data_IF_237883903809
#
_entry.id   IF_237883903809
#
_cell.length_a   1.000
_cell.length_b   1.000
_cell.length_c   1.000
_cell.angle_alpha   90.00
_cell.angle_beta   90.00
_cell.angle_gamma   90.00
#
_symmetry.space_group_name_H-M   'P 1'
#
loop_
_entity.id
_entity.type
_entity.pdbx_description
1 polymer ?
#
# COMPACT_ATOMS: atom_id res chain seq x y z
N UNK A 1 -17.74 3.52 -11.70
CA UNK A 1 -16.75 2.64 -11.77
C UNK A 1 -15.86 3.17 -10.49
N UNK A 2 -15.58 2.68 -10.13
CA UNK A 2 -14.89 2.71 -8.59
C UNK A 2 -13.67 2.69 -8.44
N UNK A 3 -12.52 3.35 -8.59
CA UNK A 3 -11.21 3.16 -7.94
C UNK A 3 -10.23 3.27 -7.07
N UNK A 4 -9.61 2.35 -6.45
CA UNK A 4 -8.70 2.72 -5.90
C UNK A 4 -7.04 2.44 -6.20
N UNK A 5 -6.72 3.74 -5.70
CA UNK A 5 -5.31 4.01 -5.94
C UNK A 5 -4.34 3.82 -4.51
N UNK A 6 -3.15 2.73 -4.52
CA UNK A 6 -2.59 2.22 -2.95
C UNK A 6 -1.31 2.39 -2.69
N UNK A 7 -0.83 2.47 -2.52
CA UNK A 7 0.62 1.98 -1.47
C UNK A 7 0.55 0.95 -0.87
N UNK A 8 0.51 -0.26 -1.12
CA UNK A 8 0.38 -1.28 0.46
C UNK A 8 1.11 -1.69 1.23
N UNK A 9 0.89 -1.97 2.10
CA UNK A 9 1.71 -2.40 3.10
C UNK A 9 3.09 -3.12 3.07
N UNK A 10 4.36 -2.67 3.20
CA UNK A 10 5.17 -3.51 2.58
C UNK A 10 5.96 -3.75 3.95
N UNK A 11 5.81 -5.10 5.16
CA UNK A 11 6.42 -4.92 6.38
C UNK A 11 6.37 -6.46 5.85
N UNK A 12 7.70 -7.16 6.49
CA UNK A 12 8.27 -8.06 7.05
C UNK A 12 8.38 -8.56 8.01
N UNK A 13 7.90 -9.76 8.91
CA UNK A 13 8.29 -10.18 10.05
C UNK A 13 9.97 -10.52 10.32
N UNK A 14 10.92 -10.25 11.50
CA UNK A 14 11.93 -10.38 11.77
C UNK A 14 12.21 -11.43 12.40
N UNK A 15 11.91 -10.46 13.95
CA UNK A 15 11.56 -11.56 14.99
C UNK A 15 10.47 -11.12 16.06
N UNK A 16 10.58 -11.81 17.17
CA UNK A 16 9.09 -11.38 18.36
C UNK A 16 8.47 -9.78 17.82
N UNK A 17 9.76 -8.94 18.18
CA UNK A 17 9.28 -7.35 18.14
C UNK A 17 10.03 -6.32 16.89
N UNK A 18 10.59 -6.74 16.43
CA UNK A 18 11.22 -6.55 15.02
C UNK A 18 10.42 -7.05 13.74
N UNK A 19 10.47 -5.81 12.67
CA UNK A 19 9.80 -6.11 11.41
C UNK A 19 11.14 -5.11 10.34
N UNK A 20 11.33 -5.77 9.50
CA UNK A 20 11.39 -4.73 8.29
C UNK A 20 10.88 -3.87 7.61
N UNK A 21 10.93 -2.87 7.21
CA UNK A 21 9.57 -2.04 7.03
C UNK A 21 10.00 -1.23 5.55
N UNK A 22 9.71 -1.26 4.45
CA UNK A 22 9.69 -0.71 3.12
C UNK A 22 9.46 0.72 2.64
N UNK A 23 9.97 1.26 2.39
CA UNK A 23 9.40 2.86 1.55
C UNK A 23 10.13 2.16 -0.04
N UNK A 24 8.92 2.45 -0.89
CA UNK A 24 8.66 2.25 -2.13
C UNK A 24 8.30 3.50 -2.67
N UNK A 25 6.96 3.48 -2.76
CA UNK A 25 6.32 4.72 -3.45
C UNK A 25 7.22 6.35 -3.27
N UNK A 26 7.26 6.99 -4.02
CA UNK A 26 7.86 8.02 -4.18
C UNK A 26 9.62 7.84 -3.95
N UNK A 27 9.99 6.86 -3.94
CA UNK A 27 11.61 6.58 -3.89
C UNK A 27 12.02 6.11 -5.11
N UNK A 28 13.01 6.71 -5.41
CA UNK A 28 13.78 6.14 -6.89
C UNK A 28 14.38 4.08 -6.57
N UNK A 29 14.75 4.16 -5.49
CA UNK A 29 15.20 2.91 -5.30
C UNK A 29 14.78 2.58 -3.72
N UNK A 30 13.84 1.50 -3.94
CA UNK A 30 13.00 0.85 -2.74
C UNK A 30 14.10 0.96 -1.45
N UNK A 31 13.91 1.40 -0.45
CA UNK A 31 14.57 1.47 0.46
C UNK A 31 13.93 0.34 1.92
N UNK A 32 14.53 0.46 3.03
CA UNK A 32 13.94 -0.87 4.06
C UNK A 32 14.75 -0.28 5.50
N UNK A 33 13.87 -0.16 6.06
CA UNK A 33 14.34 0.14 8.07
C UNK A 33 14.48 -1.05 8.28
N UNK A 34 14.79 -1.27 9.57
CA UNK A 34 14.79 -2.79 10.46
C UNK A 34 13.94 -1.25 11.68
N UNK A 35 12.86 -2.22 12.20
CA UNK A 35 11.95 -1.14 13.29
C UNK A 35 11.58 -2.08 14.00
N UNK A 36 11.02 -1.54 15.43
CA UNK A 36 10.06 -2.32 16.55
C UNK A 36 8.74 -2.10 15.57
N UNK A 37 7.84 -3.41 16.30
CA UNK A 37 6.64 -2.84 15.36
C UNK A 37 5.85 -2.22 15.86
N UNK A 38 5.78 -1.88 17.45
CA UNK A 38 5.41 -0.43 18.34
C UNK A 38 5.48 0.52 17.35
N UNK A 39 7.03 0.99 16.79
CA UNK A 39 7.60 1.97 16.53
C UNK A 39 6.50 2.99 15.31
N UNK A 40 6.22 4.08 15.51
CA UNK A 40 5.93 4.71 13.99
C UNK A 40 7.24 5.47 13.54
N UNK A 41 7.18 4.94 12.26
CA UNK A 41 8.49 5.49 11.06
C UNK A 41 8.21 6.96 10.93
N UNK A 42 8.31 8.07 11.55
CA UNK A 42 8.71 9.37 11.03
C UNK A 42 9.61 9.96 10.46
N UNK A 43 10.56 9.45 9.97
CA UNK A 43 12.22 9.67 9.66
C UNK A 43 12.01 10.24 8.25
N UNK A 44 11.70 9.41 7.42
CA UNK A 44 11.67 9.51 6.07
C UNK A 44 10.98 8.40 5.59
N UNK A 45 9.70 9.01 4.67
CA UNK A 45 8.52 8.70 4.26
C UNK A 45 8.68 9.51 3.06
N UNK A 46 8.71 8.98 1.73
CA UNK A 46 8.72 9.92 0.52
C UNK A 46 7.10 9.63 -0.62
N UNK A 47 7.04 11.03 -0.54
CA UNK A 47 5.44 11.48 -1.05
C UNK A 47 4.95 10.52 -2.41
N UNK A 48 4.05 9.35 -2.80
CA UNK A 48 3.46 8.37 -3.86
C UNK A 48 3.66 9.57 -4.87
N UNK A 49 4.17 9.96 -5.13
CA UNK A 49 4.05 10.95 -6.34
C UNK A 49 3.39 10.53 -7.95
N UNK A 50 3.86 9.34 -8.37
CA UNK A 50 2.72 8.60 -9.17
C UNK A 50 1.26 8.07 -9.18
N UNK A 51 0.99 7.92 -7.84
CA UNK A 51 -0.20 7.41 -7.18
C UNK A 51 -0.83 8.82 -6.87
N UNK A 52 -0.67 9.42 -6.67
CA UNK A 52 -0.92 11.12 -6.67
C UNK A 52 -1.82 12.06 -7.85
N UNK A 53 -0.56 11.88 -8.72
CA UNK A 53 -0.54 11.61 -10.14
C UNK A 53 -1.69 11.13 -10.54
N UNK A 54 -2.01 9.70 -10.76
CA UNK A 54 -3.09 8.82 -11.00
C UNK A 54 -4.31 9.32 -10.83
N UNK A 55 -4.36 9.25 -8.96
CA UNK A 55 -5.20 9.77 -8.70
C UNK A 55 -5.98 11.37 -9.00
N UNK A 56 -5.43 12.17 -9.20
CA UNK A 56 -5.73 13.54 -10.06
C UNK A 56 -6.10 13.19 -11.07
N UNK A 57 -5.64 12.62 -11.95
CA UNK A 57 -6.40 12.79 -13.27
C UNK A 57 -7.37 12.21 -13.42
N UNK A 58 -7.66 10.83 -12.25
CA UNK A 58 -8.60 10.01 -12.44
C UNK A 58 -9.85 10.98 -12.07
N UNK A 59 -9.86 12.12 -10.78
CA UNK A 59 -10.51 13.03 -10.45
C UNK A 59 -11.10 13.98 -11.44
N UNK A 60 -9.88 14.21 -12.13
CA UNK A 60 -10.31 15.49 -12.81
C UNK A 60 -11.24 14.91 -14.36
N UNK A 61 -10.96 13.31 -14.33
CA UNK A 61 -11.85 13.07 -15.50
C UNK A 61 -13.49 12.34 -14.55
N UNK A 62 -13.75 12.85 -13.60
CA UNK A 62 -14.98 12.59 -12.68
C UNK A 62 -15.17 11.11 -12.79
N UNK A 63 -13.46 10.42 -12.76
CA UNK A 63 -14.44 8.81 -11.84
C UNK A 63 -13.86 9.24 -9.99
N UNK A 64 -14.88 8.04 -9.72
CA UNK A 64 -14.88 7.63 -8.26
C UNK A 64 -13.61 7.19 -7.84
N UNK A 65 -12.65 8.32 -6.77
CA UNK A 65 -11.16 7.67 -7.18
C UNK A 65 -10.93 8.12 -5.56
N UNK A 66 -10.53 6.44 -4.98
CA UNK A 66 -10.02 6.92 -3.63
C UNK A 66 -8.20 6.40 -3.84
N UNK A 67 -7.60 7.29 -2.79
CA UNK A 67 -5.96 7.08 -2.61
C UNK A 67 -5.54 6.85 -1.22
N UNK A 68 -4.79 5.77 -0.84
CA UNK A 68 -4.16 5.56 0.62
C UNK A 68 -2.98 5.26 0.21
N UNK A 69 -2.14 5.80 0.89
CA UNK A 69 -0.39 5.11 1.45
C UNK A 69 -0.50 4.66 3.00
N UNK A 70 -0.94 3.19 2.69
CA UNK A 70 -0.91 2.14 3.96
C UNK A 70 1.16 2.16 4.48
N UNK A 71 2.03 2.76 3.86
CA UNK A 71 2.67 2.78 4.15
C UNK A 71 3.32 3.72 5.17
N UNK A 72 2.62 4.97 4.75
CA UNK A 72 2.14 6.64 5.73
C UNK A 72 1.54 6.35 6.34
N UNK A 73 0.66 5.50 6.71
CA UNK A 73 0.09 5.29 7.87
C UNK A 73 0.04 4.02 8.60
N UNK A 74 1.18 3.19 8.41
CA UNK A 74 1.78 2.34 9.34
C UNK A 74 0.85 0.79 9.26
N UNK A 75 0.16 0.71 8.31
CA UNK A 75 -0.81 -0.40 8.63
C UNK A 75 -0.46 -1.65 8.46
N UNK A 76 -1.15 -2.54 9.26
CA UNK A 76 -0.95 -3.93 9.10
C UNK A 76 -1.99 -4.66 7.93
N UNK A 77 -1.24 -5.81 7.46
CA UNK A 77 -1.95 -6.44 5.70
C UNK A 77 -3.79 -6.34 6.14
N UNK A 78 -4.31 -6.68 7.28
CA UNK A 78 -5.40 -6.79 7.61
C UNK A 78 -6.31 -5.79 7.22
N UNK A 79 -5.56 -4.32 8.12
CA UNK A 79 -6.01 -2.89 8.36
C UNK A 79 -6.39 -2.83 6.94
N UNK A 80 -5.37 -3.10 5.88
CA UNK A 80 -5.53 -2.73 4.42
C UNK A 80 -6.73 -3.38 3.79
N UNK A 81 -6.66 -4.46 3.88
CA UNK A 81 -7.91 -5.57 3.79
C UNK A 81 -9.12 -5.19 3.59
N UNK A 82 -8.98 -4.75 4.82
CA UNK A 82 -10.79 -4.37 5.40
C UNK A 82 -10.73 -2.77 4.28
N UNK A 83 -9.84 -2.19 4.70
CA UNK A 83 -9.82 -1.03 3.80
C UNK A 83 -10.23 -0.98 2.21
N UNK A 84 -9.55 -2.13 1.83
CA UNK A 84 -10.00 -1.91 0.42
C UNK A 84 -11.71 -3.02 -0.09
N UNK A 85 -11.85 -3.81 1.27
CA UNK A 85 -13.32 -4.43 1.65
C UNK A 85 -14.52 -2.86 1.84
N UNK A 86 -14.01 -2.16 2.19
CA UNK A 86 -14.95 -1.14 2.65
C UNK A 86 -15.28 -0.22 1.52
N UNK A 87 -14.19 0.10 0.77
CA UNK A 87 -14.33 0.13 -0.51
C UNK A 87 -15.08 0.11 -1.56
N UNK A 88 -14.84 -1.33 -1.47
CA UNK A 88 -15.15 -2.43 -2.74
C UNK A 88 -14.77 -1.60 -3.51
N UNK A 89 -13.83 -1.08 -4.12
CA UNK A 89 -13.59 -1.09 -5.71
C UNK A 89 -13.65 -1.94 -6.87
N UNK A 90 -13.94 -1.10 -8.19
CA UNK A 90 -14.14 -1.89 -9.24
C UNK A 90 -12.58 -2.13 -10.07
N UNK A 91 -11.65 -1.37 -10.07
CA UNK A 91 -9.84 -1.28 -10.12
C UNK A 91 -9.59 -1.14 -8.54
N UNK A 92 -8.32 -2.06 -8.37
CA UNK A 92 -7.37 -1.86 -6.80
C UNK A 92 -5.84 -1.36 -7.91
N UNK A 93 -5.55 -0.27 -8.11
CA UNK A 93 -4.26 -0.24 -8.42
C UNK A 93 -2.96 0.07 -7.12
N UNK A 94 -2.04 -0.74 -7.26
CA UNK A 94 -1.43 -0.50 -6.67
C UNK A 94 0.53 -0.67 -7.49
N UNK A 95 0.78 0.57 -7.11
CA UNK A 95 2.77 0.29 -6.93
C UNK A 95 3.43 -0.60 -6.12
N UNK A 96 4.22 -1.36 -7.21
CA UNK A 96 4.97 -2.48 -6.79
C UNK A 96 6.69 -2.52 -6.85
N UNK A 97 7.43 -2.90 -6.08
CA UNK A 97 9.06 -2.90 -6.17
C UNK A 97 9.46 -4.13 -6.49
N UNK A 98 10.65 -4.52 -6.85
CA UNK A 98 11.20 -5.87 -6.98
C UNK A 98 11.52 -6.60 -5.77
N UNK A 99 11.34 -5.65 -4.44
CA UNK A 99 12.27 -6.69 -3.11
C UNK A 99 11.02 -6.95 -3.08
N UNK A 100 9.53 -6.53 -3.24
CA UNK A 100 8.31 -6.85 -2.22
C UNK A 100 7.39 -7.71 -3.48
N UNK A 101 7.82 -7.48 -4.41
CA UNK A 101 6.66 -8.26 -5.49
C UNK A 101 5.81 -9.47 -5.05
N UNK A 102 6.65 -10.69 -4.30
CA UNK A 102 5.95 -11.47 -4.19
C UNK A 102 5.16 -11.22 -2.68
N UNK A 103 4.99 -10.30 -1.96
CA UNK A 103 4.42 -9.73 -0.73
C UNK A 103 3.10 -9.14 -1.59
N UNK A 104 3.49 -8.29 -2.08
CA UNK A 104 2.38 -7.69 -3.12
C UNK A 104 1.44 -8.37 -3.84
N UNK A 105 1.80 -9.85 -4.22
CA UNK A 105 1.05 -10.75 -4.97
C UNK A 105 -0.03 -11.48 -3.97
N UNK A 106 0.88 -11.86 -2.61
CA UNK A 106 0.21 -12.43 -1.74
C UNK A 106 -0.68 -11.48 -1.08
N UNK A 107 -0.79 -10.13 -0.85
CA UNK A 107 -1.92 -9.20 -0.71
C UNK A 107 -3.00 -9.41 -1.70
N UNK A 108 -2.79 -9.66 -2.89
CA UNK A 108 -3.65 -9.23 -3.84
C UNK A 108 -4.47 -10.36 -4.26
N UNK A 109 -3.62 -11.72 -3.72
CA UNK A 109 -4.38 -12.97 -3.86
C UNK A 109 -5.20 -13.17 -2.89
N UNK A 110 -4.81 -12.45 -1.28
CA UNK A 110 -5.63 -12.87 0.08
C UNK A 110 -7.02 -11.72 -0.08
N UNK A 111 -6.48 -10.53 -1.32
CA UNK A 111 -7.91 -9.94 -1.08
C UNK A 111 -8.80 -10.24 -2.43
N UNK A 112 -8.63 -10.81 -3.21
CA UNK A 112 -9.46 -11.88 -4.36
C UNK A 112 -9.86 -12.70 -3.45
N UNK A 113 -9.35 -13.68 -2.41
CA UNK A 113 -10.41 -14.67 -1.75
C UNK A 113 -11.24 -14.39 -1.08
N UNK A 114 -11.61 -12.82 -0.62
CA UNK A 114 -12.48 -12.03 0.28
C UNK A 114 -13.53 -11.33 -0.63
N UNK A 115 -12.94 -11.02 -1.65
CA UNK A 115 -14.15 -10.19 -2.82
C UNK A 115 -13.39 -10.74 -3.80
N UNK A 116 -14.39 -12.22 -4.38
CA UNK A 116 -14.18 -12.35 -5.61
C UNK A 116 -15.37 -11.35 -6.59
N UNK A 117 -14.97 -11.61 -7.65
CA UNK A 117 -15.46 -10.63 -8.77
C UNK A 117 -16.98 -10.18 -8.51
#
# INVERSE_FOLDING_TARGET
>A
MKVLVANAPAVFPLSDNYEKYFFRAGSRWPASVVKKREEHITEYLPFPFYLAYTTALLKKDNIETYAVDAIALNWSEDQFIDYVKEIRPDVLLMETTTPTVEKDVQIIQNIKAHLPK
#
